data_IF_824369448750
#
_entry.id   IF_824369448750
#
_cell.length_a   1.000
_cell.length_b   1.000
_cell.length_c   1.000
_cell.angle_alpha   90.00
_cell.angle_beta   90.00
_cell.angle_gamma   90.00
#
_symmetry.space_group_name_H-M   'P 1'
#
loop_
_entity.id
_entity.type
_entity.pdbx_description
1 polymer ?
#
# COMPACT_ATOMS: atom_id res chain seq x y z
N UNK A 1 0.64 1.98 -4.56
CA UNK A 1 -0.20 1.45 -3.16
C UNK A 1 0.04 0.18 -3.70
N UNK A 2 -0.25 -0.91 -2.50
CA UNK A 2 -0.24 -2.46 -2.57
C UNK A 2 -1.73 -2.35 -2.36
N UNK A 3 -2.48 -1.73 -1.77
CA UNK A 3 -4.18 -2.27 -1.16
C UNK A 3 -4.92 -2.20 -2.17
N UNK A 4 -4.66 -1.10 -3.68
CA UNK A 4 -6.42 -1.38 -4.87
C UNK A 4 -6.07 -2.98 -5.11
N UNK A 5 -7.11 -3.43 -5.23
CA UNK A 5 -7.80 -4.21 -5.84
C UNK A 5 -8.57 -4.40 -6.98
N UNK A 6 -9.04 -5.24 -8.41
CA UNK A 6 -9.69 -4.87 -9.08
C UNK A 6 -10.97 -5.86 -8.99
N UNK A 7 -12.17 -5.78 -8.72
CA UNK A 7 -13.16 -6.45 -8.33
C UNK A 7 -14.29 -5.61 -9.12
N UNK A 8 -15.03 -6.62 -9.48
CA UNK A 8 -15.85 -6.36 -10.88
C UNK A 8 -15.55 -5.23 -11.40
N UNK A 9 -15.06 -5.32 -12.05
CA UNK A 9 -14.15 -3.90 -12.94
C UNK A 9 -14.17 -2.55 -12.27
N UNK A 10 -14.21 -2.26 -11.14
CA UNK A 10 -13.85 -1.41 -10.40
C UNK A 10 -12.62 -1.58 -9.28
N UNK A 11 -12.20 -0.17 -9.07
CA UNK A 11 -10.80 -0.71 -7.99
C UNK A 11 -11.54 -0.37 -6.53
N UNK A 12 -11.09 -1.41 -5.74
CA UNK A 12 -11.48 -1.06 -4.58
C UNK A 12 -10.12 -0.87 -3.16
N UNK A 13 -10.55 -0.31 -2.38
CA UNK A 13 -9.26 -0.46 -1.20
C UNK A 13 -10.57 -0.05 -0.05
N UNK A 14 -10.08 0.03 0.92
CA UNK A 14 -9.95 0.91 2.09
C UNK A 14 -9.08 1.76 2.31
N UNK A 15 -9.94 3.05 2.95
CA UNK A 15 -8.76 4.52 3.05
C UNK A 15 -9.54 5.16 3.93
N UNK A 16 -8.73 5.26 5.27
CA UNK A 16 -9.17 6.74 6.62
C UNK A 16 -10.34 6.18 6.80
N UNK A 17 -10.39 4.85 7.02
CA UNK A 17 -11.88 4.26 7.79
C UNK A 17 -12.99 4.20 6.73
N UNK A 18 -12.96 4.04 5.33
CA UNK A 18 -13.96 4.23 4.09
C UNK A 18 -13.29 2.59 3.59
N UNK A 19 -14.57 2.09 2.79
CA UNK A 19 -14.10 1.26 1.88
C UNK A 19 -14.84 1.63 0.71
N UNK A 20 -13.99 2.00 -0.54
CA UNK A 20 -14.12 2.90 -1.57
C UNK A 20 -14.13 1.54 -2.49
N UNK A 21 -14.86 2.32 -3.63
CA UNK A 21 -14.96 1.72 -4.88
C UNK A 21 -14.90 3.35 -5.67
N UNK A 22 -13.26 2.89 -6.96
CA UNK A 22 -13.27 3.47 -8.14
C UNK A 22 -13.58 3.10 -9.45
N UNK A 23 -14.48 3.82 -10.42
CA UNK A 23 -14.68 4.06 -11.79
C UNK A 23 -14.31 4.87 -12.35
N UNK A 24 -13.81 5.14 -13.94
CA UNK A 24 -13.31 5.93 -14.35
C UNK A 24 -14.25 6.20 -16.05
N UNK A 25 -14.74 7.09 -16.53
CA UNK A 25 -14.78 7.59 -17.60
C UNK A 25 -13.79 8.79 -18.38
N UNK A 26 -14.05 8.79 -19.44
CA UNK A 26 -13.09 9.71 -20.13
C UNK A 26 -12.80 11.27 -19.43
N UNK A 27 -14.13 11.41 -18.55
CA UNK A 27 -14.27 12.66 -18.11
C UNK A 27 -14.43 12.86 -16.31
N UNK A 28 -14.58 11.72 -15.82
CA UNK A 28 -14.88 11.97 -14.90
C UNK A 28 -14.10 10.55 -13.85
N UNK A 29 -13.68 10.21 -12.16
CA UNK A 29 -13.56 9.28 -11.71
C UNK A 29 -15.26 9.49 -11.13
N UNK A 30 -15.48 8.39 -10.46
CA UNK A 30 -16.69 8.14 -9.92
C UNK A 30 -16.39 7.08 -8.93
N UNK A 31 -16.84 7.45 -7.75
CA UNK A 31 -16.68 6.79 -6.59
C UNK A 31 -17.88 6.54 -5.79
N UNK A 32 -18.07 5.10 -4.91
CA UNK A 32 -18.88 4.96 -4.11
C UNK A 32 -18.15 4.38 -2.79
N UNK A 33 -18.72 4.71 -1.34
CA UNK A 33 -17.84 4.69 -0.50
C UNK A 33 -19.08 3.82 0.61
N UNK A 34 -18.52 2.99 1.40
CA UNK A 34 -18.86 2.15 2.35
C UNK A 34 -18.24 2.48 3.85
N UNK A 35 -19.09 2.91 4.59
CA UNK A 35 -18.77 3.31 6.58
C UNK A 35 -18.78 2.19 7.40
N UNK A 36 -17.82 1.95 8.48
CA UNK A 36 -18.37 1.01 9.27
C UNK A 36 -19.58 1.16 10.13
N UNK A 37 -20.09 -0.02 10.00
CA UNK A 37 -22.02 -0.18 10.75
C UNK A 37 -21.59 0.49 12.48
N UNK A 38 -20.35 0.69 12.97
CA UNK A 38 -20.79 1.64 14.64
C UNK A 38 -20.53 2.77 14.48
N UNK A 39 -20.11 3.80 13.38
CA UNK A 39 -20.17 4.92 13.55
C UNK A 39 -20.50 6.24 13.89
N UNK A 40 -20.88 6.40 15.17
CA UNK A 40 -21.97 7.63 15.44
C UNK A 40 -22.45 9.01 14.60
N UNK A 41 -21.67 9.09 13.61
CA UNK A 41 -21.31 10.11 12.39
C UNK A 41 -21.16 9.73 11.03
N UNK A 42 -22.59 10.08 10.41
CA UNK A 42 -21.69 10.06 9.15
C UNK A 42 -21.45 10.95 8.96
N UNK A 43 -19.91 11.11 7.78
CA UNK A 43 -18.96 11.97 7.51
C UNK A 43 -20.02 12.46 6.57
N UNK A 44 -19.87 13.59 6.39
CA UNK A 44 -20.34 14.35 5.15
C UNK A 44 -19.78 13.94 3.52
N UNK A 45 -20.71 13.90 2.95
CA UNK A 45 -20.49 13.83 1.68
C UNK A 45 -18.72 14.18 1.13
N UNK A 46 -18.90 15.40 1.25
CA UNK A 46 -17.90 16.01 0.74
C UNK A 46 -16.23 15.91 1.37
N UNK A 47 -16.25 15.41 2.54
CA UNK A 47 -15.02 14.97 3.44
C UNK A 47 -14.54 13.42 2.37
N UNK A 48 -15.01 12.72 1.83
CA UNK A 48 -15.00 11.71 1.08
C UNK A 48 -14.43 12.11 -0.21
N UNK A 49 -15.00 12.86 -0.87
CA UNK A 49 -14.36 13.99 -2.09
C UNK A 49 -12.92 14.53 -1.74
N UNK A 50 -13.15 15.44 -0.60
CA UNK A 50 -11.80 15.82 -0.56
C UNK A 50 -10.57 15.12 -0.24
N UNK A 51 -10.50 14.15 0.23
CA UNK A 51 -10.03 12.76 0.59
C UNK A 51 -9.50 12.18 -0.33
N UNK A 52 -10.20 12.05 -1.50
CA UNK A 52 -9.98 11.35 -2.53
C UNK A 52 -9.26 12.34 -4.26
N UNK A 53 -9.27 13.67 -3.61
CA UNK A 53 -8.97 14.92 -4.31
C UNK A 53 -7.28 14.74 -3.95
N UNK A 54 -7.39 14.71 -2.09
CA UNK A 54 -6.01 14.73 -1.66
C UNK A 54 -5.54 13.81 -2.29
N UNK A 55 -5.67 12.22 -2.16
CA UNK A 55 -4.95 11.16 -1.83
C UNK A 55 -4.30 11.08 -3.72
N UNK A 56 -5.01 11.07 -4.61
CA UNK A 56 -4.72 11.67 -5.57
C UNK A 56 -4.01 12.80 -6.36
N UNK A 57 -3.55 13.30 -5.59
CA UNK A 57 -2.81 14.54 -6.16
C UNK A 57 -3.22 15.46 -7.23
N UNK A 58 -4.74 15.75 -7.00
CA UNK A 58 -5.75 15.78 -8.30
C UNK A 58 -5.09 17.91 -8.41
N UNK A 59 -4.63 18.34 -6.98
CA UNK A 59 -4.48 19.93 -7.16
C UNK A 59 -3.42 20.06 -8.12
N UNK A 60 -2.43 19.15 -8.66
CA UNK A 60 -1.13 18.99 -8.96
C UNK A 60 -1.54 19.10 -11.09
N UNK A 61 -0.80 19.81 -11.31
CA UNK A 61 -1.44 20.42 -13.20
C UNK A 61 -0.67 19.10 -13.51
N UNK A 62 -0.67 17.66 -13.87
CA UNK A 62 -0.17 16.98 -14.41
C UNK A 62 0.45 17.39 -15.81
N UNK A 63 -0.59 17.93 -16.98
CA UNK A 63 -0.32 18.23 -17.91
C UNK A 63 1.33 18.86 -17.99
N UNK A 64 1.18 20.25 -17.18
CA UNK A 64 2.36 21.42 -17.13
C UNK A 64 3.39 20.67 -16.89
N UNK A 65 3.48 19.61 -15.57
CA UNK A 65 4.72 18.57 -15.57
C UNK A 65 5.21 17.67 -16.40
N UNK A 66 4.28 17.50 -17.48
CA UNK A 66 4.81 16.74 -18.53
C UNK A 66 4.88 17.25 -19.68
N UNK A 67 4.41 18.14 -20.15
CA UNK A 67 5.32 19.07 -20.72
C UNK A 67 6.58 19.68 -20.22
N UNK A 68 6.89 20.11 -19.20
CA UNK A 68 8.20 20.65 -18.95
C UNK A 68 8.96 19.41 -18.53
N UNK A 69 8.89 18.07 -18.27
CA UNK A 69 9.51 17.03 -18.54
C UNK A 69 9.89 16.81 -20.20
N UNK A 70 9.15 16.92 -20.48
CA UNK A 70 9.42 16.53 -22.37
C UNK A 70 9.98 17.79 -22.86
N UNK A 71 9.95 18.56 -22.24
CA UNK A 71 11.10 19.95 -23.01
C UNK A 71 12.58 19.55 -22.26
N UNK A 72 12.73 19.31 -21.19
CA UNK A 72 14.08 18.65 -20.53
C UNK A 72 14.69 17.85 -20.98
N UNK A 73 13.92 16.95 -21.00
CA UNK A 73 14.22 15.03 -21.83
C UNK A 73 13.56 14.73 -22.99
N UNK A 74 14.67 14.39 -23.56
CA UNK A 74 14.17 14.07 -25.11
C UNK A 74 13.53 12.36 -24.87
N UNK A 75 14.52 11.06 -24.32
CA UNK A 75 13.86 10.18 -23.69
C UNK A 75 12.56 10.09 -23.24
N UNK A 76 11.91 11.09 -22.25
CA UNK A 76 10.97 11.19 -21.50
C UNK A 76 9.80 11.77 -22.74
N UNK A 77 10.67 12.52 -23.40
CA UNK A 77 9.16 12.77 -24.38
C UNK A 77 8.70 11.82 -25.34
N UNK A 78 10.16 11.06 -25.88
CA UNK A 78 9.62 9.87 -26.15
C UNK A 78 8.93 8.96 -26.18
N UNK A 79 8.79 8.86 -24.74
CA UNK A 79 8.20 7.54 -24.28
C UNK A 79 7.04 7.66 -23.28
N UNK A 80 6.59 9.18 -22.55
CA UNK A 80 5.24 9.71 -22.06
C UNK A 80 3.95 9.32 -22.35
N UNK A 81 4.33 9.58 -23.81
CA UNK A 81 2.92 9.59 -24.64
C UNK A 81 1.74 8.53 -24.40
N UNK A 82 2.56 7.34 -24.07
CA UNK A 82 2.00 5.67 -23.72
C UNK A 82 1.24 5.67 -22.84
N UNK A 83 2.52 6.61 -21.45
CA UNK A 83 1.60 6.28 -19.85
C UNK A 83 1.39 8.02 -19.58
N UNK A 84 0.05 7.89 -20.08
CA UNK A 84 -0.65 9.17 -19.48
C UNK A 84 -1.25 9.28 -18.65
N UNK A 85 -1.40 10.05 -17.60
CA UNK A 85 -2.41 9.68 -16.04
C UNK A 85 -1.46 8.98 -15.24
N UNK A 86 -0.21 8.72 -15.40
CA UNK A 86 0.32 8.02 -14.45
C UNK A 86 0.58 9.76 -12.99
N UNK A 87 -0.15 9.08 -11.67
CA UNK A 87 0.47 10.27 -10.73
C UNK A 87 0.73 9.56 -9.72
N UNK A 88 1.21 10.48 -8.67
CA UNK A 88 2.34 9.87 -7.50
C UNK A 88 1.05 9.94 -6.26
N UNK A 89 0.22 9.11 -5.67
CA UNK A 89 -0.64 9.22 -4.42
C UNK A 89 -0.02 9.97 -3.28
N UNK A 90 -0.48 10.69 -2.90
CA UNK A 90 -0.57 10.82 -0.85
C UNK A 90 -0.44 9.88 -0.45
N UNK A 91 -0.16 9.33 0.14
CA UNK A 91 -0.06 8.01 0.69
C UNK A 91 -0.16 8.25 2.05
N UNK A 92 -0.87 7.55 3.14
CA UNK A 92 -0.36 8.09 4.80
C UNK A 92 1.02 7.32 4.84
N UNK A 93 2.05 8.06 5.05
CA UNK A 93 3.17 7.78 5.28
C UNK A 93 3.98 6.29 6.05
N UNK A 94 3.28 6.68 7.52
CA UNK A 94 3.13 4.95 7.99
C UNK A 94 2.93 3.82 7.46
N UNK A 95 1.68 3.61 6.66
CA UNK A 95 1.24 2.80 5.60
C UNK A 95 2.44 2.61 4.62
N UNK A 96 2.84 3.68 3.95
CA UNK A 96 3.85 3.89 2.67
C UNK A 96 5.14 2.95 3.49
N UNK A 97 5.63 3.47 4.48
CA UNK A 97 6.82 2.84 5.23
C UNK A 97 6.69 1.62 5.50
N UNK A 98 5.72 0.84 6.20
CA UNK A 98 5.52 -1.06 6.25
C UNK A 98 5.40 -1.38 4.54
N UNK A 99 4.58 -0.77 4.06
CA UNK A 99 4.61 -1.36 2.79
C UNK A 99 5.93 -1.52 2.04
N UNK A 100 6.81 -0.31 2.13
CA UNK A 100 8.17 -0.27 1.35
C UNK A 100 9.58 -1.22 1.78
N UNK A 101 9.45 -1.37 3.65
CA UNK A 101 9.84 -2.60 4.22
C UNK A 101 9.16 -3.80 4.01
N UNK A 102 8.14 -4.42 3.43
CA UNK A 102 7.81 -5.37 2.70
C UNK A 102 8.25 -5.22 1.29
N UNK A 103 8.49 -4.21 0.48
CA UNK A 103 8.91 -4.43 -0.86
C UNK A 103 10.50 -4.86 -1.14
N UNK A 104 10.91 -4.64 0.18
CA UNK A 104 12.66 -4.87 -0.37
C UNK A 104 12.85 -6.26 -0.68
N UNK A 105 13.52 -6.31 -1.62
CA UNK A 105 13.89 -7.58 -2.40
C UNK A 105 12.77 -8.57 -3.07
N UNK A 106 11.63 -8.31 -3.36
CA UNK A 106 10.56 -8.81 -3.24
C UNK A 106 9.99 -8.36 -4.35
N UNK A 107 8.48 -8.74 -5.05
CA UNK A 107 7.44 -8.64 -6.01
C UNK A 107 6.26 -8.03 -5.64
N UNK A 108 5.89 -7.27 -6.48
CA UNK A 108 4.24 -6.98 -5.99
C UNK A 108 3.46 -7.85 -6.24
N UNK A 109 3.15 -8.85 -6.81
CA UNK A 109 2.32 -9.87 -6.13
C UNK A 109 2.28 -10.20 -4.79
N UNK A 110 3.75 -11.07 -4.02
CA UNK A 110 3.45 -11.10 -2.94
C UNK A 110 3.53 -9.77 -1.76
N UNK A 111 4.19 -8.74 -2.63
CA UNK A 111 3.76 -7.76 -1.27
C UNK A 111 2.40 -7.21 -0.93
N UNK A 112 1.57 -7.08 -2.25
CA UNK A 112 0.45 -7.14 -2.08
C UNK A 112 0.04 -8.07 -1.13
N UNK A 113 -0.16 -9.43 -1.30
CA UNK A 113 -0.60 -10.80 -0.02
C UNK A 113 -0.20 -10.49 1.10
N UNK A 114 0.92 -9.97 1.11
CA UNK A 114 2.07 -9.12 2.33
C UNK A 114 1.29 -8.13 3.44
N UNK A 115 0.74 -7.45 2.85
CA UNK A 115 -0.21 -5.88 3.18
C UNK A 115 -1.31 -6.31 3.68
N UNK A 116 -2.27 -7.20 2.49
CA UNK A 116 -3.65 -7.40 2.77
C UNK A 116 -3.71 -8.67 4.01
N UNK A 117 -2.41 -9.37 4.43
CA UNK A 117 -2.65 -10.24 5.42
C UNK A 117 -2.26 -9.27 6.77
N UNK A 118 -1.41 -8.66 6.60
CA UNK A 118 -1.25 -7.18 7.65
C UNK A 118 -2.53 -6.69 7.97
N UNK A 119 -3.31 -6.40 6.93
CA UNK A 119 -4.54 -5.26 7.63
C UNK A 119 -5.56 -6.31 7.76
N UNK A 120 -5.80 -7.49 7.80
CA UNK A 120 -6.58 -8.78 7.67
C UNK A 120 -6.65 -8.82 9.26
N UNK A 121 -5.14 -9.14 10.08
CA UNK A 121 -4.73 -9.58 11.13
C UNK A 121 -4.52 -8.29 12.06
N UNK A 122 -4.35 -7.76 11.86
CA UNK A 122 -4.13 -5.90 12.47
C UNK A 122 -4.79 -5.07 12.21
N UNK A 123 -5.40 -4.98 11.28
CA UNK A 123 -6.11 -3.39 11.00
C UNK A 123 -7.15 -3.64 11.56
N UNK A 124 -8.27 -2.39 11.79
CA UNK A 124 -9.30 -2.38 12.19
C UNK A 124 -10.36 -2.43 11.15
N UNK A 125 -11.58 -3.26 11.26
CA UNK A 125 -12.85 -3.65 10.51
C UNK A 125 -13.32 -2.89 9.87
N UNK A 126 -13.54 -2.46 8.76
CA UNK A 126 -14.21 -1.70 7.82
C UNK A 126 -15.67 -1.84 7.56
N UNK A 127 -15.82 -3.15 6.81
CA UNK A 127 -16.81 -3.36 6.46
C UNK A 127 -16.80 -5.30 5.94
N UNK A 128 -17.79 -5.59 5.19
CA UNK A 128 -17.51 -7.02 4.63
C UNK A 128 -18.49 -6.83 3.24
N UNK A 129 -17.70 -7.48 2.57
CA UNK A 129 -18.46 -7.45 0.88
C UNK A 129 -18.85 -9.08 0.78
N UNK A 130 -19.66 -9.65 0.82
CA UNK A 130 -20.43 -10.78 0.75
C UNK A 130 -19.77 -11.64 2.46
N UNK A 131 -18.54 -12.42 2.48
CA UNK A 131 -18.14 -13.31 3.47
C UNK A 131 -16.57 -12.31 3.42
N UNK A 132 -16.49 -11.74 2.93
CA UNK A 132 -15.12 -11.26 2.53
C UNK A 132 -14.90 -9.97 3.74
N UNK A 133 -14.25 -9.63 4.86
CA UNK A 133 -13.80 -9.20 5.63
C UNK A 133 -12.38 -7.85 4.73
N UNK A 134 -12.65 -6.35 4.91
CA UNK A 134 -12.69 -5.46 4.20
C UNK A 134 -11.66 -4.53 5.72
N UNK A 135 -10.22 -4.30 5.81
CA UNK A 135 -9.80 -3.78 7.22
C UNK A 135 -9.15 -3.00 6.45
N UNK A 136 -9.02 -1.56 7.24
CA UNK A 136 -8.04 -0.23 7.35
C UNK A 136 -6.28 -0.82 7.81
N UNK A 137 -5.19 0.03 7.09
CA UNK A 137 -3.77 -0.52 7.54
C UNK A 137 -3.84 -0.31 9.32
N UNK A 138 -3.27 -1.21 10.20
CA UNK A 138 -2.92 -1.08 11.31
C UNK A 138 -2.22 0.16 12.27
N UNK A 139 -2.51 0.78 12.74
CA UNK A 139 -1.81 1.81 13.62
C UNK A 139 -0.02 1.11 14.67
N UNK A 140 0.54 1.88 14.20
CA UNK A 140 1.95 1.68 14.63
C UNK A 140 1.71 1.00 16.45
N UNK A 141 0.91 1.34 16.81
CA UNK A 141 0.41 0.48 18.48
C UNK A 141 0.15 -1.12 18.19
N UNK A 142 -0.69 -1.06 16.91
CA UNK A 142 -1.55 -2.84 16.88
C UNK A 142 -0.37 -3.39 16.18
N UNK A 143 0.94 -3.14 16.25
CA UNK A 143 2.49 -3.90 15.79
C UNK A 143 3.26 -3.60 17.07
N UNK A 144 2.91 -3.42 17.93
CA UNK A 144 4.32 -3.04 18.53
C UNK A 144 4.19 -4.47 19.87
N UNK A 145 2.96 -5.30 19.77
CA UNK A 145 2.79 -6.53 21.31
C UNK A 145 3.76 -7.56 20.92
N UNK A 146 4.78 -8.19 21.94
CA UNK A 146 5.37 -9.60 22.01
C UNK A 146 5.38 -10.33 21.12
N UNK A 147 4.32 -10.48 20.60
CA UNK A 147 3.84 -12.04 19.63
C UNK A 147 4.06 -11.58 18.31
N UNK A 148 3.74 -10.44 18.01
CA UNK A 148 3.83 -9.44 16.47
C UNK A 148 4.83 -10.42 15.77
N UNK A 149 6.47 -10.35 15.89
CA UNK A 149 6.98 -10.49 15.06
C UNK A 149 6.84 -12.18 14.50
N UNK A 150 7.01 -12.65 15.80
CA UNK A 150 6.34 -14.29 15.30
C UNK A 150 5.55 -14.62 14.86
N UNK A 151 4.23 -14.01 14.88
CA UNK A 151 2.79 -14.26 13.87
C UNK A 151 3.13 -13.59 12.35
N UNK A 152 3.80 -12.62 12.58
CA UNK A 152 4.44 -12.18 10.80
C UNK A 152 4.99 -13.25 9.95
N UNK A 153 6.25 -13.84 11.07
CA UNK A 153 6.88 -14.32 10.81
C UNK A 153 6.25 -15.89 9.80
N UNK A 154 5.21 -16.56 10.83
CA UNK A 154 3.88 -17.55 10.55
C UNK A 154 3.17 -16.98 9.33
N UNK A 155 3.14 -15.69 9.28
CA UNK A 155 2.10 -15.17 7.54
C UNK A 155 3.23 -15.53 6.42
N UNK A 156 4.65 -15.49 6.62
CA UNK A 156 5.53 -15.46 5.27
C UNK A 156 5.75 -14.03 5.33
N UNK A 157 5.99 -13.36 6.21
CA UNK A 157 6.73 -12.04 5.69
C UNK A 157 8.32 -12.24 5.72
N UNK A 158 8.67 -13.28 6.75
CA UNK A 158 10.10 -13.77 6.85
C UNK A 158 10.54 -13.08 7.56
N UNK A 159 11.82 -12.59 6.96
CA UNK A 159 13.41 -11.94 7.67
C UNK A 159 12.67 -10.31 8.26
N UNK A 160 11.56 -9.64 7.26
CA UNK A 160 11.09 -8.42 7.07
C UNK A 160 10.06 -8.27 8.61
N UNK A 161 9.76 -9.56 9.36
CA UNK A 161 8.62 -9.27 10.26
C UNK A 161 9.65 -8.80 11.71
N UNK A 162 10.76 -8.97 11.43
CA UNK A 162 11.40 -8.88 12.90
C UNK A 162 11.50 -6.99 12.06
N UNK A 163 11.76 -6.25 10.88
CA UNK A 163 11.84 -5.18 10.55
C UNK A 163 10.85 -4.12 11.17
N UNK A 164 9.22 -4.92 11.02
CA UNK A 164 8.48 -4.40 10.95
C UNK A 164 8.00 -3.79 12.60
N UNK A 165 8.23 -4.93 13.23
CA UNK A 165 8.05 -4.90 14.30
C UNK A 165 9.19 -4.22 15.38
N UNK A 166 10.27 -3.64 15.21
CA UNK A 166 11.06 -3.14 15.31
C UNK A 166 11.10 -1.92 15.38
N UNK A 167 10.52 -1.60 14.31
CA UNK A 167 10.03 -0.23 13.52
C UNK A 167 8.94 0.49 14.07
N UNK A 168 7.87 -0.51 14.46
CA UNK A 168 6.35 -0.42 14.81
C UNK A 168 7.02 0.31 16.55
N UNK A 169 8.16 -0.18 17.02
CA UNK A 169 8.20 -0.38 18.64
C UNK A 169 9.11 1.34 18.69
N UNK A 170 9.92 1.63 17.69
CA UNK A 170 10.93 2.69 17.46
C UNK A 170 9.28 4.18 17.23
N UNK A 171 8.50 4.01 16.12
CA UNK A 171 7.52 4.96 16.31
C UNK A 171 6.84 5.50 17.08
N UNK A 172 6.09 3.81 17.62
CA UNK A 172 4.96 4.00 18.67
C UNK A 172 5.22 4.58 20.26
N UNK A 173 6.68 4.01 20.74
CA UNK A 173 6.84 4.56 22.05
C UNK A 173 8.09 5.10 22.46
N UNK A 174 9.46 4.74 21.03
CA UNK A 174 10.39 5.76 21.57
C UNK A 174 10.63 7.34 20.52
N UNK A 175 9.70 7.44 19.55
CA UNK A 175 9.58 8.87 19.08
C UNK A 175 8.47 9.85 19.46
N UNK A 176 8.30 10.99 19.15
CA UNK A 176 6.81 11.70 19.15
C UNK A 176 5.88 11.21 18.74
N UNK A 177 4.81 11.46 19.24
CA UNK A 177 3.77 11.24 18.37
C UNK A 177 3.13 11.45 17.22
N UNK A 178 4.09 12.92 16.60
CA UNK A 178 4.14 13.47 15.54
C UNK A 178 4.84 13.32 14.54
N UNK A 179 6.02 12.43 14.94
CA UNK A 179 7.25 12.64 14.39
C UNK A 179 7.44 12.35 12.65
N UNK A 180 6.72 11.35 12.52
CA UNK A 180 6.52 10.73 10.80
C UNK A 180 6.33 12.15 10.01
N UNK A 181 5.01 12.74 10.59
CA UNK A 181 4.37 13.75 10.01
C UNK A 181 5.44 15.13 10.15
N UNK A 182 6.25 15.37 11.42
CA UNK A 182 7.32 16.57 10.87
C UNK A 182 8.24 16.02 9.89
N UNK A 183 8.77 14.65 9.28
CA UNK A 183 9.16 14.80 8.36
C UNK A 183 8.84 15.10 7.02
N UNK A 184 7.44 15.64 6.96
CA UNK A 184 6.58 16.12 5.51
C UNK A 184 6.82 17.06 4.56
N UNK A 185 6.71 17.13 3.69
CA UNK A 185 7.01 17.89 3.25
C UNK A 185 6.09 19.20 3.30
N UNK A 186 5.99 20.47 3.93
CA UNK A 186 5.34 21.60 4.43
C UNK A 186 4.70 21.99 3.29
N UNK A 187 5.03 21.33 1.86
CA UNK A 187 4.14 22.31 1.16
C UNK A 187 2.99 21.24 0.67
N UNK A 188 2.87 20.36 1.40
CA UNK A 188 2.38 18.59 1.10
C UNK A 188 1.71 18.16 2.55
N UNK A 189 0.72 18.95 3.32
CA UNK A 189 0.57 18.45 4.31
C UNK A 189 -0.35 17.25 4.03
N UNK A 190 -0.65 16.72 5.08
CA UNK A 190 -1.16 15.67 5.00
C UNK A 190 -2.55 15.80 5.32
N UNK A 191 -3.68 14.74 5.15
CA UNK A 191 -4.64 14.77 5.00
C UNK A 191 -5.54 14.67 6.29
N UNK A 192 -6.40 15.87 6.97
CA UNK A 192 -6.59 15.82 8.27
C UNK A 192 -5.46 15.81 9.09
N UNK A 193 -4.03 16.16 9.36
CA UNK A 193 -2.97 16.28 10.05
C UNK A 193 -3.31 17.84 10.89
N UNK A 194 -2.44 17.71 11.23
CA UNK A 194 -1.92 18.91 12.51
C UNK A 194 -0.81 19.65 11.38
N UNK A 195 -0.69 20.54 11.26
CA UNK A 195 0.13 21.58 10.75
C UNK A 195 1.63 21.61 11.34
N UNK A 196 2.56 21.33 11.15
CA UNK A 196 4.11 21.22 11.74
C UNK A 196 4.37 22.55 11.87
N UNK A 197 4.70 23.91 13.08
CA UNK A 197 5.38 24.70 13.22
C UNK A 197 6.67 24.85 11.84
N UNK A 198 6.57 25.95 11.56
CA UNK A 198 7.67 26.30 10.29
C UNK A 198 9.11 26.22 10.66
N UNK A 199 9.15 26.19 11.88
CA UNK A 199 10.61 25.83 12.72
C UNK A 199 11.53 24.53 12.79
N UNK A 200 9.93 23.65 12.64
CA UNK A 200 10.33 22.38 12.74
C UNK A 200 10.11 21.78 11.57
N UNK A 201 10.23 22.17 10.05
CA UNK A 201 9.90 21.73 9.03
C UNK A 201 11.14 20.87 8.15
N UNK A 202 11.43 19.95 8.52
CA UNK A 202 12.32 18.79 7.80
C UNK A 202 13.03 19.61 6.23
N UNK A 203 13.97 19.69 5.91
CA UNK A 203 14.12 19.05 4.06
C UNK A 203 14.09 17.70 3.57
N UNK A 204 13.92 17.54 2.39
CA UNK A 204 14.09 16.13 2.00
C UNK A 204 15.02 15.12 2.52
N UNK A 205 15.95 16.08 2.50
CA UNK A 205 17.71 15.11 3.31
C UNK A 205 17.81 14.63 4.28
N UNK A 206 17.07 16.00 5.26
CA UNK A 206 16.48 15.28 6.67
C UNK A 206 15.57 14.27 6.84
N UNK A 207 14.42 14.40 6.28
CA UNK A 207 13.47 13.57 6.31
C UNK A 207 14.09 11.97 5.94
N UNK A 208 14.52 11.63 4.70
CA UNK A 208 15.65 10.86 4.49
C UNK A 208 16.44 10.30 5.15
N UNK A 209 17.20 11.44 6.13
CA UNK A 209 18.44 10.58 7.03
C UNK A 209 17.68 9.73 8.24
N UNK A 210 16.43 10.68 8.70
CA UNK A 210 15.90 10.10 9.81
C UNK A 210 14.72 8.85 9.43
N UNK A 211 14.73 9.03 8.50
CA UNK A 211 13.93 7.35 7.82
C UNK A 211 14.85 6.09 8.13
N UNK A 212 16.13 6.73 7.44
CA UNK A 212 17.41 5.56 7.36
C UNK A 212 17.99 4.98 8.89
N UNK A 213 17.75 5.69 10.29
CA UNK A 213 17.68 4.94 11.27
C UNK A 213 16.46 3.91 11.44
N UNK A 214 15.59 4.03 11.17
CA UNK A 214 14.63 2.26 10.88
C UNK A 214 15.46 1.31 10.93
N UNK A 215 15.04 0.70 11.32
CA UNK A 215 15.30 -0.95 10.89
C UNK A 215 14.39 -1.65 9.97
N UNK A 216 15.32 -2.14 8.77
CA UNK A 216 14.50 -2.49 7.49
C UNK A 216 14.61 -1.56 6.13
N UNK A 217 14.90 -0.35 6.63
CA UNK A 217 15.09 0.75 5.36
C UNK A 217 16.16 1.39 5.39
N UNK A 218 16.81 1.19 4.21
CA UNK A 218 17.52 1.65 3.20
C UNK A 218 17.42 3.02 2.29
N UNK A 219 18.55 3.26 1.68
CA UNK A 219 18.15 4.36 0.80
C UNK A 219 17.18 4.84 -0.28
N UNK A 220 16.68 3.02 -1.07
CA UNK A 220 15.39 3.45 -1.92
C UNK A 220 14.27 3.07 -0.86
N UNK A 221 14.34 2.60 0.20
CA UNK A 221 13.10 2.73 1.07
C UNK A 221 12.61 3.68 1.15
N UNK A 222 13.69 4.49 2.46
CA UNK A 222 13.78 5.98 2.42
C UNK A 222 13.17 7.01 1.31
N UNK A 223 13.64 6.88 -0.02
CA UNK A 223 13.42 7.54 -0.50
C UNK A 223 11.48 7.05 -1.17
N UNK A 224 11.39 6.19 -1.49
CA UNK A 224 9.84 5.56 -1.25
C UNK A 224 8.96 6.35 -0.78
N UNK A 225 9.34 6.34 0.60
CA UNK A 225 8.61 6.86 2.12
C UNK A 225 8.67 8.38 1.91
N UNK A 226 9.41 9.02 1.29
CA UNK A 226 9.93 10.42 1.27
C UNK A 226 8.81 11.28 -0.19
N UNK A 227 8.78 10.21 -0.98
CA UNK A 227 8.00 10.98 -2.39
C UNK A 227 6.54 10.39 -2.37
N UNK A 228 6.19 9.34 -1.42
CA UNK A 228 4.93 8.85 -2.02
C UNK A 228 4.04 8.74 -0.96
N UNK A 229 4.88 8.87 0.79
CA UNK A 229 4.28 8.92 2.16
C UNK A 229 4.55 10.54 2.29
N UNK A 230 5.20 11.07 2.51
CA UNK A 230 5.73 12.65 2.63
C UNK A 230 5.73 13.60 1.55
N UNK A 231 5.47 12.97 0.59
CA UNK A 231 4.96 14.51 -0.23
C UNK A 231 6.49 15.19 -1.26
N UNK A 232 7.53 14.77 -0.83
CA UNK A 232 8.92 15.02 -1.50
C UNK A 232 8.84 14.88 -2.76
N UNK A 233 8.42 15.87 -3.54
CA UNK A 233 8.42 15.32 -5.11
C UNK A 233 9.85 15.07 -5.52
N UNK A 234 11.02 15.53 -4.98
CA UNK A 234 12.47 15.60 -5.49
C UNK A 234 13.12 14.28 -5.41
N UNK A 235 12.57 13.19 -4.36
CA UNK A 235 13.00 11.84 -4.09
C UNK A 235 12.62 11.23 -5.46
N UNK A 236 13.95 10.51 -5.12
CA UNK A 236 14.28 9.95 -6.46
C UNK A 236 14.36 8.48 -5.70
N UNK A 237 13.52 7.58 -5.61
CA UNK A 237 13.95 5.58 -5.03
C UNK A 237 14.87 5.24 -6.14
N UNK A 238 16.03 4.91 -6.13
CA UNK A 238 16.76 4.36 -7.03
C UNK A 238 16.81 2.60 -6.62
N UNK A 239 16.30 1.99 -7.61
CA UNK A 239 16.42 0.46 -7.29
C UNK A 239 17.32 -0.35 -8.41
N UNK A 240 17.43 -1.45 -9.14
CA UNK A 240 18.41 -2.04 -9.64
C UNK A 240 17.68 -1.63 -11.06
N UNK A 241 16.05 -1.95 -11.21
CA UNK A 241 15.73 -1.57 -13.08
C UNK A 241 16.38 0.09 -13.26
N UNK A 242 15.66 1.34 -12.14
CA UNK A 242 15.83 2.46 -12.19
C UNK A 242 17.63 2.71 -12.56
N UNK A 243 18.44 1.73 -11.93
CA UNK A 243 19.89 1.92 -12.14
C UNK A 243 20.09 1.04 -13.79
N UNK A 244 19.04 0.38 -14.17
CA UNK A 244 19.23 -0.35 -15.64
C UNK A 244 18.66 1.07 -16.65
N UNK A 245 18.01 1.78 -16.08
CA UNK A 245 17.03 2.77 -17.05
C UNK A 245 18.60 3.83 -16.73
N UNK A 246 18.90 4.24 -16.14
CA UNK A 246 20.24 5.54 -15.80
C UNK A 246 21.17 4.96 -16.96
N UNK A 247 21.64 4.13 -16.70
CA UNK A 247 22.88 2.80 -17.23
C UNK A 247 22.45 3.23 -19.08
N UNK A 248 21.10 2.72 -19.30
CA UNK A 248 20.98 2.22 -21.25
C UNK A 248 20.55 3.86 -21.44
N UNK A 249 19.55 4.38 -20.95
CA UNK A 249 18.84 5.73 -21.57
C UNK A 249 19.51 6.99 -21.37
N UNK A 250 20.32 7.31 -20.25
CA UNK A 250 21.41 8.26 -20.26
C UNK A 250 22.54 8.33 -19.76
N UNK A 251 22.86 6.70 -20.06
CA UNK A 251 24.76 6.74 -20.17
C UNK A 251 25.29 6.97 -19.22
N UNK A 252 24.71 6.90 -17.71
CA UNK A 252 25.31 7.05 -16.66
C UNK A 252 26.11 5.47 -16.42
N UNK A 253 27.10 5.86 -15.98
CA UNK A 253 28.15 4.82 -15.17
C UNK A 253 29.23 3.96 -15.97
N UNK A 254 29.72 4.41 -16.92
CA UNK A 254 30.47 3.51 -17.94
C UNK A 254 31.65 2.59 -17.27
N UNK A 255 31.73 2.89 -15.66
CA UNK A 255 32.43 2.39 -15.07
C UNK A 255 31.90 0.80 -14.81
N UNK A 256 32.95 0.21 -14.23
CA UNK A 256 33.05 -1.67 -14.47
C UNK A 256 32.13 -1.76 -12.76
N UNK A 257 31.46 -0.98 -12.13
CA UNK A 257 30.95 -0.63 -10.89
C UNK A 257 29.75 -2.11 -11.45
N UNK A 258 30.16 -2.73 -10.61
CA UNK A 258 28.33 -4.14 -10.46
C UNK A 258 27.62 -3.55 -9.84
N UNK A 259 27.31 -3.32 -8.60
CA UNK A 259 26.68 -3.07 -7.39
C UNK A 259 26.43 -1.62 -7.65
N UNK A 260 25.45 -0.93 -7.05
CA UNK A 260 24.60 0.29 -6.38
C UNK A 260 25.25 0.38 -5.14
N UNK A 261 26.68 1.55 -4.78
CA UNK A 261 26.90 1.41 -3.85
C UNK A 261 26.71 3.25 -3.68
N UNK A 262 26.42 4.07 -2.52
CA UNK A 262 26.08 5.16 -1.80
C UNK A 262 26.57 6.25 -3.13
N UNK A 263 27.32 6.46 -3.22
CA UNK A 263 28.23 7.45 -4.29
C UNK A 263 27.01 7.46 -6.03
N UNK A 264 27.04 6.16 -6.19
CA UNK A 264 26.17 5.85 -6.96
C UNK A 264 25.16 6.17 -7.14
N UNK A 265 24.08 5.73 -6.27
CA UNK A 265 22.91 6.30 -5.64
C UNK A 265 22.39 7.33 -5.63
N UNK A 266 23.07 8.43 -5.13
CA UNK A 266 23.07 9.80 -4.79
C UNK A 266 23.32 10.43 -6.08
N UNK A 267 24.39 9.79 -6.87
CA UNK A 267 25.06 10.85 -8.45
C UNK A 267 23.43 10.34 -9.57
N UNK A 268 23.03 9.38 -9.11
CA UNK A 268 21.81 8.56 -10.08
C UNK A 268 20.32 9.97 -9.72
N UNK A 269 20.36 9.99 -8.44
CA UNK A 269 19.44 10.88 -7.97
C UNK A 269 19.55 11.95 -8.11
N UNK A 270 20.75 12.84 -7.81
CA UNK A 270 21.11 14.08 -8.45
C UNK A 270 20.84 14.57 -9.83
N UNK A 271 21.35 13.42 -10.90
CA UNK A 271 21.12 13.41 -12.50
C UNK A 271 19.92 13.78 -12.57
N UNK A 272 18.61 12.98 -11.74
CA UNK A 272 17.26 13.13 -12.41
C UNK A 272 16.55 14.25 -11.36
N UNK A 273 16.97 14.88 -10.58
CA UNK A 273 17.06 15.85 -9.75
C UNK A 273 17.31 17.46 -10.55
N UNK A 274 18.22 17.14 -11.03
CA UNK A 274 18.62 18.23 -12.47
C UNK A 274 18.29 18.45 -12.99
N UNK A 275 17.93 17.08 -13.93
CA UNK A 275 16.97 17.27 -15.19
C UNK A 275 15.45 17.66 -14.41
N UNK A 276 14.49 17.22 -14.35
CA UNK A 276 13.35 17.20 -14.03
C UNK A 276 12.76 18.11 -12.42
N UNK A 277 13.71 18.87 -11.94
CA UNK A 277 13.30 19.14 -10.15
C UNK A 277 13.04 19.39 -9.94
N UNK A 278 11.71 20.27 -9.26
CA UNK A 278 11.40 19.27 -7.74
C UNK A 278 10.43 18.34 -7.94
N UNK A 279 9.86 18.09 -9.03
CA UNK A 279 9.29 16.78 -9.08
C UNK A 279 10.16 15.55 -10.24
N UNK A 280 11.22 15.28 -9.92
CA UNK A 280 12.03 14.37 -10.46
C UNK A 280 11.42 13.07 -10.13
N UNK A 281 11.08 12.73 -8.73
CA UNK A 281 10.42 11.34 -8.73
C UNK A 281 9.37 11.18 -9.22
N UNK A 282 8.26 12.34 -9.70
CA UNK A 282 6.64 11.70 -10.64
C UNK A 282 7.31 11.28 -11.74
N UNK A 283 8.30 12.71 -12.55
CA UNK A 283 8.66 12.03 -14.03
C UNK A 283 9.72 10.72 -13.78
N UNK A 284 10.25 10.95 -12.64
CA UNK A 284 11.11 9.02 -12.85
C UNK A 284 10.04 7.72 -12.86
N UNK A 285 9.10 8.03 -12.19
CA UNK A 285 7.47 6.52 -11.94
C UNK A 285 7.22 6.91 -13.32
N UNK A 286 6.93 8.20 -13.81
CA UNK A 286 6.51 7.19 -15.25
C UNK A 286 7.07 6.56 -16.28
N UNK A 287 8.49 6.77 -16.19
CA UNK A 287 9.53 5.98 -16.79
C UNK A 287 9.49 4.44 -16.68
N UNK A 288 9.69 4.45 -14.97
CA UNK A 288 9.47 3.39 -14.01
C UNK A 288 8.69 2.21 -14.52
N UNK A 289 7.28 3.13 -14.63
CA UNK A 289 6.10 2.09 -15.55
C UNK A 289 5.88 1.91 -16.22
N UNK A 290 6.82 2.59 -17.54
CA UNK A 290 7.25 2.23 -19.15
C UNK A 290 7.66 1.45 -19.11
N UNK A 291 8.75 0.70 -17.92
CA UNK A 291 9.94 -0.06 -18.73
C UNK A 291 9.08 -1.90 -17.61
N UNK A 292 7.92 -1.43 -16.74
CA UNK A 292 7.34 -2.70 -16.19
C UNK A 292 6.78 -3.84 -16.84
N UNK A 293 7.44 -5.15 -17.07
CA UNK A 293 6.48 -5.96 -17.88
C UNK A 293 4.79 -5.68 -18.11
N UNK A 294 4.54 -5.54 -17.31
CA UNK A 294 2.45 -5.31 -17.50
C UNK A 294 2.36 -4.19 -18.08
N UNK A 295 2.84 -3.36 -18.40
CA UNK A 295 2.60 -2.08 -18.73
C UNK A 295 3.34 -1.79 -20.29
N UNK A 296 4.61 -2.74 -20.20
CA UNK A 296 5.07 -2.41 -21.47
C UNK A 296 4.57 -3.53 -22.66
N UNK A 297 3.64 -4.72 -22.65
CA UNK A 297 2.73 -5.27 -23.06
C UNK A 297 1.39 -4.49 -23.37
N UNK A 298 0.84 -3.88 -22.36
CA UNK A 298 -0.22 -2.66 -22.98
C UNK A 298 0.40 -1.94 -23.51
N UNK A 299 1.47 -1.08 -23.92
CA UNK A 299 1.32 -0.26 -25.23
C UNK A 299 1.72 -0.80 -26.30
N UNK A 300 1.75 -2.86 -26.10
CA UNK A 300 2.33 -3.11 -27.50
C UNK A 300 0.52 -3.72 -27.77
N UNK A 301 -0.58 -3.56 -27.05
CA UNK A 301 -1.57 -4.32 -27.61
C UNK A 301 -3.16 -3.23 -27.24
N UNK A 302 -4.05 -3.38 -28.18
CA UNK A 302 -5.16 -2.22 -27.73
C UNK A 302 -5.86 -3.73 -26.97
N UNK A 303 -6.29 -3.63 -25.71
CA UNK A 303 -7.32 -4.52 -25.10
C UNK A 303 -6.40 -5.91 -24.30
N UNK A 304 -6.51 -5.71 -22.93
CA UNK A 304 -6.45 -7.12 -22.51
C UNK A 304 -6.40 -7.11 -20.89
N UNK A 305 -7.16 -7.91 -20.20
CA UNK A 305 -7.39 -7.82 -19.24
C UNK A 305 -6.59 -8.15 -17.72
N UNK A 306 -6.23 -7.31 -16.59
CA UNK A 306 -5.50 -7.25 -15.77
C UNK A 306 -5.31 -8.92 -14.95
N UNK A 307 -4.31 -9.01 -14.46
CA UNK A 307 -3.79 -10.35 -13.57
C UNK A 307 -5.01 -10.38 -12.34
N UNK A 308 -5.66 -11.12 -12.37
CA UNK A 308 -7.24 -11.28 -11.20
C UNK A 308 -6.57 -12.59 -10.32
N UNK A 309 -6.64 -11.94 -9.44
CA UNK A 309 -6.75 -12.83 -7.78
C UNK A 309 -7.92 -13.19 -7.64
N UNK A 310 -8.41 -14.66 -7.87
CA UNK A 310 -9.06 -15.24 -7.21
C UNK A 310 -9.14 -15.96 -6.03
N UNK A 311 -9.55 -15.61 -5.05
CA UNK A 311 -9.86 -16.29 -3.39
C UNK A 311 -10.81 -16.98 -3.46
N UNK A 312 -11.09 -18.64 -3.39
CA UNK A 312 -12.32 -19.17 -3.10
C UNK A 312 -11.94 -19.55 -1.93
N UNK A 313 -13.40 -19.58 -1.19
CA UNK A 313 -13.21 -20.47 0.14
C UNK A 313 -13.86 -21.35 0.12
N UNK A 314 -13.83 -22.61 0.56
CA UNK A 314 -14.74 -23.85 0.60
C UNK A 314 -15.04 -24.47 1.93
N UNK A 315 -16.14 -24.53 2.61
CA UNK A 315 -16.70 -25.03 3.91
C UNK A 315 -17.35 -26.34 4.27
N UNK A 316 -16.79 -27.73 4.43
CA UNK A 316 -17.29 -28.84 4.66
C UNK A 316 -17.31 -28.52 6.21
N UNK A 317 -18.87 -29.09 6.67
CA UNK A 317 -19.72 -29.12 7.92
C UNK A 317 -19.03 -30.52 8.24
N UNK A 318 -18.08 -31.09 8.76
CA UNK A 318 -17.37 -32.38 9.39
C UNK A 318 -17.47 -32.07 10.67
N UNK A 319 -18.37 -32.50 11.79
CA UNK A 319 -18.08 -32.85 13.06
C UNK A 319 -17.12 -32.22 14.15
N UNK A 320 -17.83 -30.99 14.66
CA UNK A 320 -16.98 -30.31 15.27
C UNK A 320 -16.22 -29.34 15.66
N UNK A 321 -15.46 -29.13 14.05
CA UNK A 321 -14.08 -27.75 13.74
C UNK A 321 -14.90 -27.89 12.66
N UNK A 322 -14.49 -26.61 12.31
CA UNK A 322 -15.08 -25.74 10.82
C UNK A 322 -13.59 -26.03 10.69
N UNK A 323 -13.32 -26.01 9.75
CA UNK A 323 -12.00 -26.73 9.05
C UNK A 323 -12.48 -25.12 7.28
N UNK A 324 -11.46 -24.41 7.24
CA UNK A 324 -11.99 -23.39 6.76
C UNK A 324 -10.56 -23.89 5.46
N UNK A 325 -10.73 -24.12 4.35
CA UNK A 325 -9.65 -24.57 3.34
C UNK A 325 -9.64 -23.55 2.39
N UNK A 326 -8.43 -22.58 2.49
CA UNK A 326 -8.39 -21.20 1.32
C UNK A 326 -7.50 -22.00 0.20
N UNK A 327 -7.70 -21.81 -1.08
CA UNK A 327 -7.25 -21.50 -2.16
C UNK A 327 -7.18 -20.11 -3.06
N UNK A 328 -5.74 -20.16 -2.86
CA UNK A 328 -5.86 -18.92 -3.76
C UNK A 328 -5.04 -19.27 -5.23
N UNK A 329 -5.96 -18.77 -6.29
CA UNK A 329 -5.33 -19.13 -7.66
C UNK A 329 -5.02 -17.29 -8.21
N UNK A 330 -3.49 -17.70 -8.56
CA UNK A 330 -2.92 -16.59 -9.33
C UNK A 330 -2.81 -16.94 -11.09
N UNK A 331 -3.78 -16.30 -11.93
CA UNK A 331 -3.48 -16.38 -13.82
C UNK A 331 -2.90 -15.60 -13.54
N UNK A 332 -1.27 -16.13 -14.02
CA UNK A 332 -0.41 -15.16 -14.91
C UNK A 332 -0.22 -15.78 -15.90
N UNK A 333 -0.03 -15.39 -17.84
CA UNK A 333 -0.09 -15.93 -18.88
C UNK A 333 1.09 -16.51 -18.98
N UNK A 334 2.13 -16.51 -18.34
CA UNK A 334 3.38 -17.29 -18.08
C UNK A 334 3.94 -17.96 -17.28
N UNK A 335 3.02 -18.34 -16.64
CA UNK A 335 3.99 -18.78 -15.55
C UNK A 335 2.86 -20.37 -15.12
N UNK A 336 3.01 -21.76 -14.88
CA UNK A 336 2.41 -22.77 -14.39
C UNK A 336 1.83 -22.07 -13.14
N UNK A 337 0.21 -23.01 -12.79
CA UNK A 337 -0.92 -22.61 -11.53
C UNK A 337 0.09 -23.08 -10.61
N UNK A 338 0.35 -22.72 -9.52
CA UNK A 338 0.71 -22.96 -8.34
C UNK A 338 -0.60 -23.08 -7.45
N UNK A 339 -0.92 -24.14 -7.38
CA UNK A 339 -2.15 -24.09 -5.92
C UNK A 339 -1.49 -24.79 -5.03
N UNK A 340 -1.61 -23.90 -4.20
CA UNK A 340 -1.16 -23.92 -2.78
C UNK A 340 -1.98 -24.52 -1.77
N UNK A 341 -2.31 -25.88 -1.00
CA UNK A 341 -3.47 -26.38 -0.39
C UNK A 341 -2.55 -25.75 1.27
N UNK A 342 -3.43 -25.45 1.97
CA UNK A 342 -2.99 -25.33 3.50
C UNK A 342 -4.38 -25.17 4.18
N UNK A 343 -4.05 -26.58 5.57
CA UNK A 343 -5.64 -26.31 6.57
C UNK A 343 -4.83 -25.14 7.42
N UNK A 344 -5.91 -24.39 8.21
CA UNK A 344 -5.95 -23.51 9.06
C UNK A 344 -6.92 -23.91 10.42
N UNK A 345 -6.23 -24.36 11.54
CA UNK A 345 -7.21 -24.22 12.71
C UNK A 345 -7.42 -22.70 13.47
N UNK A 346 -8.76 -22.78 13.62
CA UNK A 346 -9.22 -21.56 14.30
C UNK A 346 -9.37 -21.90 15.61
N UNK A 347 -8.89 -21.44 16.89
CA UNK A 347 -8.82 -21.45 18.70
C UNK A 347 -10.40 -20.99 19.09
N UNK A 348 -10.74 -22.12 19.67
CA UNK A 348 -12.42 -21.67 20.24
C UNK A 348 -12.23 -20.76 21.06
N UNK A 349 -13.41 -19.72 20.81
CA UNK A 349 -13.67 -18.82 21.71
C UNK A 349 -14.68 -19.59 22.95
N UNK A 350 -13.87 -19.06 23.90
CA UNK A 350 -15.07 -19.14 25.05
C UNK A 350 -16.20 -18.70 25.04
N UNK A 351 -17.47 -19.94 24.54
CA UNK A 351 -18.82 -19.34 25.42
C UNK A 351 -19.19 -18.89 26.53
N UNK A 352 -19.50 -18.01 26.99
CA UNK A 352 -20.02 -17.47 28.23
C UNK A 352 -21.84 -17.59 28.20
N UNK A 353 -22.32 -18.59 29.28
CA UNK A 353 -23.67 -18.57 29.62
C UNK A 353 -24.33 -17.78 29.64
N UNK A 354 -25.58 -18.04 28.54
CA UNK A 354 -27.05 -17.83 28.86
C UNK A 354 -28.07 -19.00 29.15
N UNK A 355 -28.45 -18.54 30.69
CA UNK A 355 -29.43 -19.31 30.91
C UNK A 355 -30.60 -19.12 30.49
N UNK A 356 -31.72 -20.22 30.32
CA UNK A 356 -33.00 -20.09 29.96
C UNK A 356 -34.22 -20.31 30.42
N UNK A 357 -34.49 -20.05 31.70
CA UNK A 357 -35.58 -20.68 32.21
C UNK A 357 -37.14 -20.93 31.55
N UNK A 358 -37.98 -21.94 31.35
CA UNK A 358 -38.51 -22.59 30.82
C UNK A 358 -39.53 -22.88 32.99
N UNK A 359 -40.69 -22.47 32.30
CA UNK A 359 -42.29 -22.65 33.57
C UNK A 359 -42.52 -24.07 32.46
N UNK A 360 -42.75 -25.35 33.27
CA UNK A 360 -43.31 -26.51 33.11
C UNK A 360 -44.80 -26.29 33.65
N UNK A 361 -45.76 -26.55 32.59
CA UNK A 361 -47.09 -26.84 32.76
C UNK A 361 -47.48 -28.42 32.78
N UNK A 362 -47.73 -29.18 33.96
CA UNK A 362 -48.41 -30.50 34.12
C UNK A 362 -49.45 -30.64 33.19
N UNK A 363 -49.19 -32.03 32.52
CA UNK A 363 -51.07 -32.84 32.07
C UNK A 363 -51.01 -33.98 33.26
N UNK A 364 -51.89 -34.04 34.19
CA UNK A 364 -52.64 -35.42 34.90
C UNK A 364 -53.74 -35.67 34.14
N UNK A 365 -54.09 -37.18 34.27
CA UNK A 365 -54.88 -37.49 33.84
C UNK A 365 -56.31 -37.86 34.65
N UNK A 366 -57.46 -37.49 34.21
CA UNK A 366 -58.63 -38.10 35.06
C UNK A 366 -58.99 -39.59 35.13
N UNK A 367 -59.48 -39.83 35.97
CA UNK A 367 -60.28 -41.34 36.47
C UNK A 367 -60.48 -41.12 37.75
N UNK A 368 -62.31 -41.25 37.60
CA UNK A 368 -63.13 -41.27 38.38
C UNK A 368 -63.60 -40.65 39.55
#
# INVERSE_FOLDING_TARGET
SFRWQKINHEWTCTLHGRLLHLKQDSTHLHYKVTFPALKPKTPEPKDTECLLRHYFNLDTGLETLYKQWSEADSNFRKRAPQFQGVRILRQDAWETLICFICSSNNNIARISQMVHKLCLHYGPLIAYMGDEAFHDFPSPQALTGDGVEAHLRALGFGYRAKYIAETAKIVAQEKPSDWLESLRNPEQPGFNTTPVPKEQHATYKEAQEQLLTLKGVGPKVADCVCLMGLGWGEAVPVDTHVWQIAQRDYKFGKSKAKSLNKATYDAVGDHFRNLWGSYAGWAHSVLFTADLREFAAQAAKEEDEPTVVKISYRTSEGGTRKDVEKTITITDNNTEVKEEKREAVIPKLEEGTEESKQLRRSKRQRTS
#
